data_IF_759402005028
#
_entry.id   IF_759402005028
#
_cell.length_a   1.000
_cell.length_b   1.000
_cell.length_c   1.000
_cell.angle_alpha   90.00
_cell.angle_beta   90.00
_cell.angle_gamma   90.00
#
_symmetry.space_group_name_H-M   'P 1'
#
loop_
_entity.id
_entity.type
_entity.pdbx_description
1 polymer ?
#
# COMPACT_ATOMS: atom_id res chain seq x y z
N UNK A 1 -39.54 -17.63 -8.53
CA UNK A 1 -38.05 -17.17 -8.30
C UNK A 1 -38.26 -15.78 -6.96
N UNK A 2 -37.30 -16.02 -5.35
CA UNK A 2 -37.43 -15.69 -4.76
C UNK A 2 -36.25 -14.63 -4.95
N UNK A 3 -36.54 -13.31 -4.77
CA UNK A 3 -35.48 -12.40 -4.57
C UNK A 3 -35.19 -11.77 -3.58
N UNK A 4 -34.45 -12.59 -2.38
CA UNK A 4 -34.18 -11.71 -1.08
C UNK A 4 -32.85 -11.06 -1.38
N UNK A 5 -33.15 -9.23 -1.85
CA UNK A 5 -32.94 -8.47 -1.65
C UNK A 5 -32.39 -7.74 -0.51
N UNK A 6 -31.86 -8.65 0.29
CA UNK A 6 -31.55 -8.00 1.96
C UNK A 6 -29.43 -7.89 1.69
N UNK A 7 -29.66 -6.73 0.77
CA UNK A 7 -28.41 -6.28 0.62
C UNK A 7 -28.67 -5.27 2.05
N UNK A 8 -28.16 -6.09 3.15
CA UNK A 8 -27.90 -5.34 4.49
C UNK A 8 -26.66 -4.34 3.92
N UNK A 9 -27.30 -3.02 4.02
CA UNK A 9 -26.03 -2.09 4.08
C UNK A 9 -25.29 -2.07 5.61
N UNK A 10 -24.60 -2.91 5.44
CA UNK A 10 -23.67 -2.76 6.63
C UNK A 10 -22.92 -1.77 6.25
N UNK A 11 -23.01 -0.62 7.08
CA UNK A 11 -22.38 0.93 6.90
C UNK A 11 -20.72 0.26 7.33
N UNK A 12 -19.74 0.25 6.53
CA UNK A 12 -18.38 0.00 6.76
C UNK A 12 -17.86 1.01 7.79
N UNK A 13 -18.02 0.77 8.92
CA UNK A 13 -17.26 2.12 9.84
C UNK A 13 -16.06 2.47 9.26
N UNK A 14 -15.14 1.90 8.58
CA UNK A 14 -14.09 2.48 7.99
C UNK A 14 -14.15 3.26 6.93
N UNK A 15 -15.28 3.60 5.93
CA UNK A 15 -15.87 4.03 5.39
C UNK A 15 -16.33 5.42 5.07
N UNK A 16 -15.34 6.46 5.94
CA UNK A 16 -16.56 7.71 6.32
C UNK A 16 -15.73 8.30 6.02
N UNK A 17 -14.56 8.81 4.99
CA UNK A 17 -13.57 10.15 4.81
C UNK A 17 -13.63 9.63 3.46
N UNK A 18 -13.88 10.75 2.55
CA UNK A 18 -13.53 11.26 1.61
C UNK A 18 -12.49 10.36 0.60
N UNK A 19 -11.25 10.14 1.58
CA UNK A 19 -9.92 9.49 0.90
C UNK A 19 -10.66 8.17 1.09
N UNK A 20 -11.08 7.84 2.17
CA UNK A 20 -11.35 6.64 2.45
C UNK A 20 -12.28 5.60 1.22
N UNK A 21 -13.10 6.25 0.96
CA UNK A 21 -13.98 6.11 -0.32
C UNK A 21 -13.40 5.92 -1.76
N UNK A 22 -12.19 6.71 -1.82
CA UNK A 22 -11.48 6.85 -2.87
C UNK A 22 -10.41 6.00 -3.51
N UNK A 23 -9.85 5.50 -1.68
CA UNK A 23 -8.76 4.33 -1.59
C UNK A 23 -9.79 3.06 -1.95
N UNK A 24 -10.67 3.25 -1.48
CA UNK A 24 -11.40 1.69 -1.66
C UNK A 24 -11.51 1.74 -3.22
N UNK A 25 -12.38 2.23 -3.42
CA UNK A 25 -12.61 2.36 -5.22
C UNK A 25 -11.35 2.05 -5.98
N UNK A 26 -10.50 2.99 -5.77
CA UNK A 26 -9.09 2.78 -6.56
C UNK A 26 -8.65 1.17 -6.14
N UNK A 27 -8.34 0.78 -5.07
CA UNK A 27 -8.34 -0.65 -4.61
C UNK A 27 -9.26 -1.56 -5.35
N UNK A 28 -10.13 -1.69 -5.74
CA UNK A 28 -10.99 -2.86 -6.39
C UNK A 28 -10.74 -2.41 -7.56
N UNK A 29 -10.88 -0.91 -8.41
CA UNK A 29 -10.45 -1.21 -10.00
C UNK A 29 -8.91 -1.55 -10.17
N UNK A 30 -7.65 -1.31 -9.12
CA UNK A 30 -6.67 -2.16 -9.70
C UNK A 30 -6.51 -3.16 -9.29
N UNK A 31 -7.58 -3.89 -8.53
CA UNK A 31 -7.47 -5.70 -8.88
C UNK A 31 -6.87 -5.69 -6.98
N UNK A 32 -6.33 -4.88 -6.52
CA UNK A 32 -5.43 -4.78 -4.85
C UNK A 32 -6.09 -4.19 -3.95
N UNK A 33 -7.49 -5.19 -3.36
CA UNK A 33 -8.21 -5.02 -1.96
C UNK A 33 -6.81 -5.40 -0.70
N UNK A 34 -6.28 -6.15 -1.42
CA UNK A 34 -5.18 -6.45 -0.11
C UNK A 34 -3.79 -5.12 0.54
N UNK A 35 -4.24 -3.95 -0.67
CA UNK A 35 -3.41 -2.57 -0.88
C UNK A 35 -4.01 -1.59 -0.04
N UNK A 36 -5.53 -2.04 0.47
CA UNK A 36 -6.71 -0.55 0.49
C UNK A 36 -5.71 0.54 1.67
N UNK A 37 -4.82 -0.08 2.59
CA UNK A 37 -4.00 0.87 3.15
C UNK A 37 -2.80 1.88 2.70
N UNK A 38 -2.19 1.14 1.39
CA UNK A 38 -1.49 2.19 0.13
C UNK A 38 -2.18 2.99 -0.05
N UNK A 39 -3.42 2.51 -0.92
CA UNK A 39 -4.27 3.55 -1.78
C UNK A 39 -4.82 4.66 -0.52
N UNK A 40 -5.24 4.08 0.84
CA UNK A 40 -5.49 5.21 1.81
C UNK A 40 -4.17 6.33 1.61
N UNK A 41 -3.35 5.99 1.89
CA UNK A 41 -1.93 6.63 2.00
C UNK A 41 -1.45 7.98 1.05
N UNK A 42 -1.97 7.49 -0.31
CA UNK A 42 -1.58 8.15 -1.38
C UNK A 42 -3.02 8.96 -1.96
N UNK A 43 -4.43 8.70 -0.92
CA UNK A 43 -5.52 9.38 -1.61
C UNK A 43 -5.42 10.61 -0.30
N UNK A 44 -4.62 11.05 0.53
CA UNK A 44 -3.82 11.71 1.06
C UNK A 44 -3.23 12.19 0.65
N UNK A 45 -2.72 12.29 -0.16
CA UNK A 45 -1.20 12.83 -0.46
C UNK A 45 -1.31 13.66 -2.27
N UNK A 46 -2.61 13.18 -2.81
CA UNK A 46 -2.63 13.09 -4.60
C UNK A 46 -4.18 13.81 -4.64
N UNK A 47 -4.58 14.36 -5.43
CA UNK A 47 -5.49 15.18 -5.55
C UNK A 47 -6.84 13.96 -6.51
N UNK A 48 -7.89 13.58 -5.73
CA UNK A 48 -8.74 12.91 -6.54
C UNK A 48 -8.89 13.02 -7.79
N UNK A 49 -9.17 14.36 -8.10
CA UNK A 49 -9.42 14.13 -9.99
C UNK A 49 -7.84 13.54 -10.08
N UNK A 50 -7.13 13.99 -10.35
CA UNK A 50 -5.81 13.20 -11.03
C UNK A 50 -5.44 11.43 -10.37
N UNK A 51 -5.51 11.17 -9.53
CA UNK A 51 -5.82 9.66 -8.81
C UNK A 51 -6.86 8.92 -9.78
N UNK A 52 -8.59 9.06 -9.48
CA UNK A 52 -9.02 8.84 -10.55
C UNK A 52 -8.80 8.89 -12.19
N UNK A 53 -8.18 9.80 -12.55
CA UNK A 53 -7.83 10.22 -14.14
C UNK A 53 -6.40 8.89 -14.53
N UNK A 54 -5.60 9.03 -13.96
CA UNK A 54 -4.44 7.88 -13.56
C UNK A 54 -4.84 6.40 -13.44
N UNK A 55 -5.70 6.43 -12.94
CA UNK A 55 -6.41 4.80 -12.67
C UNK A 55 -7.18 4.37 -14.15
N UNK A 56 -8.39 5.60 -14.37
CA UNK A 56 -8.94 5.11 -15.71
C UNK A 56 -7.72 4.55 -17.19
N UNK A 57 -6.70 5.80 -17.06
CA UNK A 57 -5.42 5.45 -18.26
C UNK A 57 -4.57 4.20 -18.00
N UNK A 58 -4.89 3.98 -16.96
CA UNK A 58 -3.96 2.36 -16.60
C UNK A 58 -5.15 1.36 -17.33
N UNK A 59 -6.25 1.67 -16.54
CA UNK A 59 -7.30 0.64 -16.94
C UNK A 59 -7.09 0.08 -18.92
N UNK A 60 -7.37 1.54 -19.17
CA UNK A 60 -7.87 1.65 -20.84
C UNK A 60 -6.22 0.73 -21.67
N UNK A 61 -4.97 0.70 -20.72
CA UNK A 61 -3.84 -0.22 -21.39
C UNK A 61 -4.37 -1.70 -21.46
N UNK A 62 -4.60 -2.25 -23.10
CA UNK A 62 -4.47 -3.55 -23.08
C UNK A 62 -3.21 -4.23 -23.07
N UNK A 63 -2.03 -3.63 -23.29
CA UNK A 63 -1.14 -4.27 -23.05
C UNK A 63 -0.16 -4.75 -21.86
N UNK A 64 -1.38 -4.05 -20.62
CA UNK A 64 -0.59 -3.95 -19.16
C UNK A 64 -1.25 -5.04 -18.69
N UNK A 65 -1.04 -6.51 -17.90
CA UNK A 65 -1.76 -7.38 -17.23
C UNK A 65 -1.87 -7.17 -15.81
N UNK A 66 -2.91 -7.35 -15.48
CA UNK A 66 -4.15 -6.79 -14.18
C UNK A 66 -3.13 -6.84 -13.38
N UNK A 67 -2.37 -7.50 -12.94
CA UNK A 67 -1.42 -7.79 -11.67
C UNK A 67 -0.37 -6.53 -11.47
N UNK A 68 -0.07 -5.81 -12.82
CA UNK A 68 1.05 -5.33 -13.43
C UNK A 68 0.80 -3.26 -13.08
N UNK A 69 -1.50 -3.22 -12.98
CA UNK A 69 -1.26 -2.43 -12.75
C UNK A 69 -1.23 -1.52 -11.76
N UNK A 70 -1.15 -2.41 -10.21
CA UNK A 70 -1.10 -1.59 -9.43
C UNK A 70 -0.08 -1.43 -9.09
N UNK A 71 1.30 -1.56 -9.91
CA UNK A 71 2.60 -1.04 -9.50
C UNK A 71 3.29 -0.12 -10.47
N UNK A 72 2.30 -0.50 -11.87
CA UNK A 72 2.36 0.82 -12.84
C UNK A 72 1.52 2.02 -12.39
N UNK A 73 0.16 1.91 -11.49
CA UNK A 73 0.25 3.25 -11.02
C UNK A 73 0.91 3.97 -9.80
N UNK A 74 1.78 2.95 -9.03
CA UNK A 74 2.48 3.53 -8.17
C UNK A 74 3.79 4.32 -8.82
N UNK A 75 4.31 3.44 -10.07
CA UNK A 75 5.10 4.26 -10.60
C UNK A 75 4.87 5.48 -11.07
N UNK A 76 4.01 5.63 -11.95
CA UNK A 76 3.25 7.31 -12.43
C UNK A 76 3.08 8.09 -11.43
N UNK A 77 3.05 7.98 -10.28
CA UNK A 77 2.66 9.10 -8.89
C UNK A 77 3.99 9.84 -8.63
N UNK A 78 5.12 9.16 -9.07
CA UNK A 78 6.52 10.33 -9.03
C UNK A 78 6.33 10.86 -9.78
N UNK A 79 5.34 10.98 -11.01
CA UNK A 79 5.36 12.05 -12.02
C UNK A 79 4.48 13.23 -11.38
N UNK A 80 3.29 13.06 -10.31
CA UNK A 80 2.11 13.55 -9.91
C UNK A 80 2.71 14.50 -9.22
N UNK A 81 1.82 15.70 -9.04
CA UNK A 81 2.36 17.29 -7.96
C UNK A 81 1.53 16.67 -6.89
N UNK A 82 2.33 16.31 -5.77
CA UNK A 82 2.01 16.42 -4.25
C UNK A 82 1.15 17.38 -4.33
N UNK A 83 -0.19 17.11 -3.88
CA UNK A 83 -0.79 18.02 -3.06
C UNK A 83 -0.42 18.57 -1.79
N UNK A 84 -0.24 19.55 -1.70
CA UNK A 84 0.30 20.47 0.00
C UNK A 84 -0.71 20.09 0.58
N UNK A 85 -1.79 18.95 0.59
CA UNK A 85 -2.49 19.48 2.06
C UNK A 85 -1.78 18.82 3.02
N UNK A 86 -1.94 19.69 3.65
CA UNK A 86 -0.84 19.39 5.41
C UNK A 86 -1.06 17.89 5.65
N UNK A 87 -0.16 16.62 5.99
CA UNK A 87 -0.30 15.34 6.60
C UNK A 87 -1.16 16.41 7.77
N UNK A 88 -2.28 15.24 8.33
CA UNK A 88 -2.40 15.61 9.96
C UNK A 88 -1.35 14.67 10.69
N UNK A 89 -0.15 15.79 11.54
CA UNK A 89 0.14 15.21 12.51
C UNK A 89 0.32 14.67 13.23
N UNK A 90 -0.21 13.30 12.96
CA UNK A 90 -0.72 12.10 14.36
C UNK A 90 1.25 11.73 13.94
N UNK A 91 1.81 11.75 15.22
CA UNK A 91 3.02 11.84 15.33
C UNK A 91 3.03 10.02 15.85
N UNK A 92 4.11 9.52 14.53
CA UNK A 92 3.95 7.86 14.73
C UNK A 92 5.92 7.81 15.34
N UNK A 93 5.89 7.29 16.36
CA UNK A 93 7.11 6.71 16.90
C UNK A 93 7.94 5.82 15.69
N UNK A 94 8.71 6.96 15.22
CA UNK A 94 10.03 5.66 13.78
C UNK A 94 10.06 4.34 14.35
N UNK A 95 9.60 3.22 14.26
CA UNK A 95 10.07 1.84 14.55
C UNK A 95 11.14 1.62 13.97
N UNK A 96 12.66 2.13 14.77
CA UNK A 96 13.44 1.78 13.78
C UNK A 96 13.53 0.36 13.77
N UNK A 97 13.78 -0.10 12.19
CA UNK A 97 14.06 -1.52 11.45
C UNK A 97 15.54 -1.49 12.11
N UNK A 98 15.49 -2.14 13.00
CA UNK A 98 16.84 -2.52 13.23
C UNK A 98 17.37 -3.71 12.18
N UNK A 99 18.40 -3.18 11.70
CA UNK A 99 18.65 -4.88 10.80
C UNK A 99 19.59 -5.22 11.94
N UNK A 100 18.99 -7.01 11.94
CA UNK A 100 19.69 -8.04 12.66
C UNK A 100 20.84 -8.59 11.54
N UNK A 101 22.02 -7.72 11.80
CA UNK A 101 23.21 -8.53 10.66
C UNK A 101 23.78 -9.50 11.70
N UNK A 102 22.91 -10.81 11.18
CA UNK A 102 23.44 -12.23 11.79
C UNK A 102 24.91 -12.31 10.73
N UNK A 103 26.07 -12.10 11.52
CA UNK A 103 27.47 -12.42 11.28
C UNK A 103 27.90 -13.95 11.35
N UNK A 104 27.90 -15.08 10.50
CA UNK A 104 28.47 -16.16 10.39
C UNK A 104 29.97 -16.01 10.70
N UNK A 105 30.46 -16.36 11.86
CA UNK A 105 31.53 -16.78 12.52
C UNK A 105 31.59 -18.05 12.29
N UNK A 106 32.19 -18.40 11.07
CA UNK A 106 33.32 -20.22 11.50
C UNK A 106 34.12 -19.68 12.14
N UNK A 107 34.09 -20.76 13.57
CA UNK A 107 34.89 -20.94 14.80
C UNK A 107 35.33 -22.04 14.42
N UNK A 108 36.49 -22.39 13.79
CA UNK A 108 37.73 -23.74 14.06
C UNK A 108 38.06 -23.87 15.31
N UNK A 109 37.99 -25.24 15.69
CA UNK A 109 38.69 -25.42 16.91
C UNK A 109 40.53 -25.32 16.85
N UNK A 110 41.32 -24.71 16.97
CA UNK A 110 42.67 -24.48 17.11
C UNK A 110 42.86 -25.03 18.64
N UNK A 111 43.70 -26.27 18.49
CA UNK A 111 45.10 -26.84 19.49
C UNK A 111 45.65 -25.86 20.80
N UNK A 112 45.63 -26.06 21.85
CA UNK A 112 46.53 -26.06 22.67
C UNK A 112 46.39 -26.58 24.07
N UNK A 113 46.68 -27.68 24.53
CA UNK A 113 47.95 -27.69 25.44
C UNK A 113 47.82 -27.79 27.25
N UNK A 114 48.24 -28.83 27.66
CA UNK A 114 49.10 -28.71 28.98
C UNK A 114 48.24 -28.01 30.10
N UNK A 115 48.09 -29.61 30.82
CA UNK A 115 49.01 -29.21 32.69
C UNK A 115 48.67 -30.34 33.53
N UNK A 116 49.04 -30.80 33.80
CA UNK A 116 50.08 -31.19 35.03
C UNK A 116 51.37 -32.75 35.22
#
# INVERSE_FOLDING_TARGET
MEIDKKRIFRKDPHLHSREHVLADDLSRMLDEPKKFARYLGIAYLYDETDLRSLAKRILEKIDLPAEARGRYFFACLKGLALTRQKRPSKGTPRVSLQKTKKQHGRTTPSHSKRAK
#
